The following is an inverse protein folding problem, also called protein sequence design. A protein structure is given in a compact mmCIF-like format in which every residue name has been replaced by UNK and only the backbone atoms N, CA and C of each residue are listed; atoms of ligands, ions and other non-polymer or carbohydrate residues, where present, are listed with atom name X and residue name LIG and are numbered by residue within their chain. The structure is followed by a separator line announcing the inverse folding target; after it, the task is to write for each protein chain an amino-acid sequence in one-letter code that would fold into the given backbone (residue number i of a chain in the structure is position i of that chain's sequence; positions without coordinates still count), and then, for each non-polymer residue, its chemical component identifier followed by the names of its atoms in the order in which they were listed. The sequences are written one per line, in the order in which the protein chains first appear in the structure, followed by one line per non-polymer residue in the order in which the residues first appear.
data_IF_511599525549
#
_entry.id   IF_511599525549
#
_cell.length_a   1.000
_cell.length_b   1.000
_cell.length_c   1.000
_cell.angle_alpha   90.00
_cell.angle_beta   90.00
_cell.angle_gamma   90.00
#
_symmetry.space_group_name_H-M   'P 1'
#
loop_
_entity.id
_entity.type
_entity.pdbx_description
1 polymer ?
#
# COMPACT_ATOMS: atom_id res chain seq x y z
N UNK A 1 0.56 7.04 -34.22
CA UNK A 1 0.98 6.06 -33.64
C UNK A 1 0.40 6.13 -32.06
N UNK A 2 -0.51 4.76 -31.43
CA UNK A 2 -0.90 5.37 -30.37
C UNK A 2 -0.86 4.05 -29.13
N UNK A 3 -0.88 4.83 -28.23
CA UNK A 3 -0.94 3.65 -26.91
C UNK A 3 -2.33 3.29 -26.58
N UNK A 4 -2.13 1.68 -26.10
CA UNK A 4 -3.01 0.96 -26.05
C UNK A 4 -3.13 0.30 -24.51
N UNK A 5 -3.75 1.08 -23.28
CA UNK A 5 -3.82 1.03 -22.02
C UNK A 5 -4.82 0.17 -21.85
N UNK A 6 -4.52 -1.36 -21.33
CA UNK A 6 -5.58 -1.94 -20.54
C UNK A 6 -5.66 -2.47 -19.38
N UNK A 7 -7.22 -1.81 -18.47
CA UNK A 7 -7.08 -1.58 -17.33
C UNK A 7 -7.30 -2.65 -16.87
N UNK A 8 -7.42 -3.32 -15.52
CA UNK A 8 -7.65 -3.98 -14.72
C UNK A 8 -9.56 -4.03 -13.96
N UNK A 9 -10.43 -5.15 -14.53
CA UNK A 9 -11.64 -5.25 -14.23
C UNK A 9 -11.99 -5.38 -12.67
N UNK A 10 -10.99 -5.87 -12.52
CA UNK A 10 -11.16 -6.51 -10.51
C UNK A 10 -10.00 -5.60 -9.95
N UNK A 11 -10.53 -4.51 -9.07
CA UNK A 11 -9.41 -3.98 -8.33
C UNK A 11 -8.62 -4.40 -7.18
N UNK A 12 -9.18 -5.76 -6.84
CA UNK A 12 -8.87 -5.85 -5.56
C UNK A 12 -8.06 -6.98 -5.78
N UNK A 13 -6.52 -6.51 -4.85
CA UNK A 13 -5.47 -6.91 -4.95
C UNK A 13 -5.08 -6.94 -3.31
N UNK A 14 -4.09 -8.85 -3.34
CA UNK A 14 -3.59 -9.22 -2.36
C UNK A 14 -1.99 -8.51 -2.55
N UNK A 15 -2.38 -7.65 -1.73
CA UNK A 15 -0.63 -6.59 -1.36
C UNK A 15 -0.26 -7.11 -0.09
N UNK A 16 1.41 -7.11 0.16
CA UNK A 16 2.41 -7.17 1.04
C UNK A 16 2.84 -5.78 1.17
N UNK A 17 3.11 -5.29 2.30
CA UNK A 17 3.60 -3.10 2.81
C UNK A 17 4.73 -3.75 3.42
N UNK A 18 5.73 -2.70 2.69
CA UNK A 18 6.75 -2.16 3.20
C UNK A 18 7.18 -1.32 3.83
N UNK A 19 7.05 -0.60 4.89
CA UNK A 19 7.39 0.80 4.88
C UNK A 19 8.24 0.93 5.73
N UNK A 20 9.57 1.89 5.20
CA UNK A 20 10.52 2.49 5.92
C UNK A 20 9.87 3.86 6.40
N UNK A 21 9.97 4.70 7.82
CA UNK A 21 9.55 5.60 7.80
C UNK A 21 10.20 5.83 9.36
N UNK A 22 9.43 7.04 9.93
CA UNK A 22 9.59 7.78 11.26
C UNK A 22 8.35 7.41 11.83
N UNK A 23 8.78 7.41 13.37
CA UNK A 23 7.47 7.26 14.58
C UNK A 23 7.27 8.71 14.92
N UNK A 24 6.10 9.31 14.68
CA UNK A 24 5.55 10.23 14.89
C UNK A 24 5.50 10.71 16.20
N UNK A 25 5.70 9.58 17.24
CA UNK A 25 5.95 10.04 18.42
C UNK A 25 6.84 10.62 19.23
N UNK A 26 7.56 9.88 18.56
CA UNK A 26 9.39 10.23 19.48
C UNK A 26 10.39 10.15 18.39
N UNK A 27 10.37 10.25 16.85
CA UNK A 27 11.55 10.40 16.30
C UNK A 27 12.02 8.90 15.86
N UNK A 28 12.23 7.89 15.92
CA UNK A 28 12.92 6.89 15.92
C UNK A 28 12.49 6.65 14.44
N UNK A 29 13.33 5.60 13.75
CA UNK A 29 13.37 4.84 12.11
C UNK A 29 12.76 3.55 13.20
N UNK A 30 11.62 3.92 11.98
CA UNK A 30 10.53 1.79 12.34
C UNK A 30 10.75 1.88 10.76
N UNK A 31 10.58 0.18 10.61
CA UNK A 31 10.03 -0.49 9.67
C UNK A 31 8.53 -1.58 9.69
N UNK A 32 8.06 -0.74 9.30
CA UNK A 32 6.26 -1.62 9.04
C UNK A 32 6.42 -2.50 8.12
N UNK A 33 5.85 -3.70 8.50
CA UNK A 33 5.12 -4.51 7.37
C UNK A 33 4.19 -4.71 7.57
N UNK A 34 3.23 -4.82 6.52
CA UNK A 34 1.95 -5.16 6.31
C UNK A 34 2.14 -6.70 5.71
N UNK A 35 1.48 -7.83 6.90
CA UNK A 35 1.64 -9.22 5.76
C UNK A 35 0.95 -9.58 4.11
N UNK A 36 -0.70 -8.43 4.66
CA UNK A 36 -1.06 -8.92 3.58
C UNK A 36 -2.75 -8.18 3.62
N UNK A 37 -2.94 -7.52 2.61
CA UNK A 37 -4.01 -6.38 2.14
C UNK A 37 -5.08 -6.55 1.32
N UNK A 38 -6.20 -6.62 1.63
CA UNK A 38 -6.95 -6.39 -0.27
C UNK A 38 -6.82 -4.78 0.16
N UNK A 39 -6.88 -4.78 -1.17
CA UNK A 39 -5.86 -3.19 -1.53
C UNK A 39 -6.68 -3.30 -2.93
N UNK A 40 -7.43 -1.78 -2.47
CA UNK A 40 -8.19 -1.33 -3.99
C UNK A 40 -8.33 0.29 -4.14
N UNK A 41 -8.40 1.01 -5.37
CA UNK A 41 -7.68 2.30 -5.31
C UNK A 41 -9.34 2.76 -4.90
N UNK A 42 -9.34 4.01 -4.61
CA UNK A 42 -10.59 4.59 -4.20
C UNK A 42 -11.32 5.75 -5.00
N UNK A 43 -10.15 6.52 -5.96
CA UNK A 43 -10.74 7.55 -7.18
C UNK A 43 -10.21 6.27 -8.10
N UNK A 44 -10.88 7.38 -9.49
CA UNK A 44 -10.57 7.11 -11.02
C UNK A 44 -9.42 7.62 -11.22
N UNK A 45 -8.52 7.16 -12.10
CA UNK A 45 -6.87 7.80 -12.98
C UNK A 45 -7.23 7.82 -13.70
N UNK A 46 -6.72 9.75 -14.16
CA UNK A 46 -6.90 9.74 -15.88
C UNK A 46 -5.60 9.54 -16.30
N UNK A 47 -5.14 8.75 -16.82
CA UNK A 47 -3.63 8.61 -17.41
C UNK A 47 -2.88 9.11 -18.75
N UNK A 48 -3.89 9.98 -18.91
CA UNK A 48 -3.73 10.96 -20.05
C UNK A 48 -3.53 12.72 -19.53
N UNK A 49 -3.75 12.72 -18.40
CA UNK A 49 -3.72 14.20 -17.53
C UNK A 49 -1.76 14.76 -17.79
N UNK A 50 -2.02 15.86 -18.00
CA UNK A 50 -0.59 16.46 -18.44
C UNK A 50 -0.12 17.12 -16.54
N UNK A 51 -1.21 16.62 -15.27
CA UNK A 51 -0.59 17.33 -13.86
C UNK A 51 -0.33 16.09 -13.39
N UNK A 52 0.42 16.38 -12.14
CA UNK A 52 0.48 15.20 -11.53
C UNK A 52 -0.57 14.52 -10.29
N UNK A 53 -1.19 13.12 -10.49
CA UNK A 53 -2.15 12.46 -10.32
C UNK A 53 -1.81 11.85 -8.73
N UNK A 54 -2.52 11.98 -7.82
CA UNK A 54 -2.83 11.18 -6.74
C UNK A 54 -3.75 10.24 -6.67
N UNK A 55 -3.13 8.83 -6.11
CA UNK A 55 -3.88 7.66 -6.74
C UNK A 55 -4.10 7.53 -4.86
N UNK A 56 -5.31 7.46 -4.11
CA UNK A 56 -5.75 7.20 -3.09
C UNK A 56 -5.97 5.55 -3.42
N UNK A 57 -5.00 5.21 -2.43
CA UNK A 57 -5.48 3.24 -2.11
C UNK A 57 -5.93 3.09 -1.05
N UNK A 58 -7.81 2.35 -0.56
CA UNK A 58 -8.00 1.75 0.40
C UNK A 58 -6.96 0.21 0.75
N UNK A 59 -6.79 0.54 1.61
CA UNK A 59 -6.57 -0.98 1.90
C UNK A 59 -6.73 -1.59 3.13
N UNK A 60 -7.36 -2.79 3.26
CA UNK A 60 -7.57 -3.49 5.01
C UNK A 60 -7.12 -5.18 4.83
N UNK A 61 -5.94 -4.64 6.20
CA UNK A 61 -5.15 -5.82 6.40
C UNK A 61 -5.79 -7.21 6.75
N UNK A 62 -5.54 -7.81 6.51
CA UNK A 62 -5.86 -9.62 6.73
C UNK A 62 -4.68 -10.13 7.42
N UNK A 63 -5.15 -10.84 8.54
CA UNK A 63 -4.03 -11.74 9.33
C UNK A 63 -4.44 -13.04 8.41
N UNK A 64 -2.91 -13.60 7.95
CA UNK A 64 -2.74 -14.79 6.96
C UNK A 64 -2.47 -15.74 7.85
N UNK A 65 -2.67 -17.37 7.64
CA UNK A 65 -2.76 -18.31 8.24
C UNK A 65 -1.52 -18.47 9.08
N UNK A 66 -0.75 -19.17 9.90
CA UNK A 66 0.16 -19.35 10.57
C UNK A 66 0.83 -17.74 11.39
N UNK A 67 -0.01 -16.88 11.06
CA UNK A 67 -0.06 -15.56 11.82
C UNK A 67 -1.23 -15.03 12.70
N UNK A 68 -0.34 -14.51 13.76
CA UNK A 68 -1.67 -13.95 14.80
C UNK A 68 -1.70 -12.98 14.99
N UNK A 69 -1.52 -11.98 14.38
CA UNK A 69 -1.24 -10.93 13.83
C UNK A 69 -1.14 -10.37 12.20
N UNK A 70 -1.99 -8.88 11.97
CA UNK A 70 -1.92 -8.65 10.16
C UNK A 70 -0.51 -7.58 10.22
N UNK A 71 0.31 -7.23 10.81
CA UNK A 71 1.16 -6.57 10.49
C UNK A 71 1.84 -6.55 11.70
N UNK A 72 3.72 -5.81 11.80
CA UNK A 72 4.79 -5.45 12.33
C UNK A 72 5.09 -4.44 12.56
N UNK A 73 5.98 -4.18 13.37
CA UNK A 73 6.27 -2.48 13.42
C UNK A 73 7.24 -2.97 14.33
N UNK A 74 9.24 -2.51 13.60
CA UNK A 74 9.94 -3.02 14.41
C UNK A 74 10.56 -1.27 14.30
N UNK A 75 11.00 -1.43 15.62
CA UNK A 75 12.07 0.32 15.98
C UNK A 75 13.49 -0.44 15.48
N UNK A 76 13.89 0.38 14.20
CA UNK A 76 15.48 0.19 14.46
C UNK A 76 16.23 1.34 15.28
N UNK A 77 16.87 -0.06 16.48
CA UNK A 77 17.76 0.53 17.51
C UNK A 77 19.04 1.06 15.97
N UNK A 78 19.31 1.99 17.04
CA UNK A 78 20.41 3.32 16.60
C UNK A 78 21.48 2.94 17.39
#
# INVERSE_FOLDING_TARGET
SGYRIKGAVQPVRKVRWFLDGESLEDGRPVYAEVYETQAMPTNAVDFLSDNWQSIGISATPITPAGKDHPWTIEYKDV
#
